data_IF_310597340624
#
_entry.id   IF_310597340624
#
_cell.length_a   1.000
_cell.length_b   1.000
_cell.length_c   1.000
_cell.angle_alpha   90.00
_cell.angle_beta   90.00
_cell.angle_gamma   90.00
#
_symmetry.space_group_name_H-M   'P 1'
#
loop_
_entity.id
_entity.type
_entity.pdbx_description
1 polymer ?
#
# COMPACT_ATOMS: atom_id res chain seq x y z
N UNK A 1 3.84 -3.89 0.28
CA UNK A 1 3.07 -4.57 1.31
C UNK A 1 1.45 -3.96 0.45
N UNK A 2 1.22 -3.11 -0.31
CA UNK A 2 0.19 -2.49 -0.64
C UNK A 2 -0.54 -3.32 -1.83
N UNK A 3 0.35 -4.09 -2.62
CA UNK A 3 -0.04 -5.30 -3.57
C UNK A 3 -1.46 -6.35 -2.91
N UNK A 4 -0.42 -6.87 -1.62
CA UNK A 4 -0.68 -7.84 -0.97
C UNK A 4 -2.26 -7.77 -0.38
N UNK A 5 -2.28 -6.33 0.53
CA UNK A 5 -3.36 -6.02 1.18
C UNK A 5 -4.49 -5.74 0.02
N UNK A 6 -4.32 -5.21 -1.35
CA UNK A 6 -5.60 -5.01 -2.25
C UNK A 6 -6.11 -6.48 -2.83
N UNK A 7 -4.95 -7.47 -2.92
CA UNK A 7 -5.17 -9.18 -3.42
C UNK A 7 -6.44 -9.39 -2.58
N UNK A 8 -6.36 -8.72 -1.55
CA UNK A 8 -7.22 -9.67 -0.30
C UNK A 8 -8.08 -8.56 0.27
N UNK A 9 -8.59 -7.51 -0.30
CA UNK A 9 -9.72 -6.68 -0.09
C UNK A 9 -11.04 -7.77 0.10
N UNK A 10 -11.60 -8.77 -0.83
CA UNK A 10 -12.39 -9.70 -0.94
C UNK A 10 -12.69 -10.74 0.10
N UNK A 11 -11.46 -11.25 0.48
CA UNK A 11 -11.46 -12.16 1.56
C UNK A 11 -11.03 -11.88 2.78
N UNK A 12 -12.21 -11.58 3.41
CA UNK A 12 -12.15 -11.37 5.03
C UNK A 12 -11.30 -12.43 5.82
N UNK A 13 -10.13 -11.90 6.74
CA UNK A 13 -9.61 -12.54 7.74
C UNK A 13 -8.64 -13.12 7.39
N UNK A 14 -8.11 -13.46 5.62
CA UNK A 14 -7.53 -14.07 4.67
C UNK A 14 -6.38 -13.30 4.37
N UNK A 15 -5.34 -13.09 3.53
CA UNK A 15 -4.28 -12.55 3.32
C UNK A 15 -3.91 -13.56 1.49
N UNK A 16 -3.96 -12.95 0.73
CA UNK A 16 -3.52 -13.96 -0.93
C UNK A 16 -2.19 -13.72 -1.07
N UNK A 17 -1.09 -14.33 -0.41
CA UNK A 17 0.49 -14.00 -0.91
C UNK A 17 0.07 -14.62 -2.39
N UNK A 18 -0.15 -15.42 -3.03
CA UNK A 18 -0.08 -15.97 -4.48
C UNK A 18 -1.29 -16.48 -4.78
N UNK A 19 -1.71 -17.50 -5.59
CA UNK A 19 -2.66 -17.43 -6.13
C UNK A 19 -2.81 -19.29 -5.27
N UNK A 20 -1.77 -20.02 -4.81
CA UNK A 20 -2.14 -20.76 -4.05
C UNK A 20 -1.66 -21.07 -2.77
N UNK A 21 -1.06 -19.77 -2.41
CA UNK A 21 -0.98 -19.52 -0.83
C UNK A 21 -1.79 -18.47 -0.11
N UNK A 22 -2.60 -18.75 0.19
CA UNK A 22 -3.80 -17.86 0.89
C UNK A 22 -3.60 -18.37 2.54
N UNK A 23 -3.02 -17.58 3.23
CA UNK A 23 -2.98 -17.47 4.66
C UNK A 23 -4.16 -16.76 6.10
N UNK A 24 -4.48 -17.61 6.65
CA UNK A 24 -5.56 -16.76 7.48
C UNK A 24 -4.24 -16.21 9.09
N UNK A 25 -5.02 -15.73 9.78
CA UNK A 25 -4.24 -15.27 11.25
C UNK A 25 -3.47 -16.40 11.79
N UNK A 26 -4.29 -17.55 11.87
CA UNK A 26 -3.69 -18.72 12.77
C UNK A 26 -1.93 -19.23 12.24
N UNK A 27 -2.37 -19.20 10.60
CA UNK A 27 -0.90 -19.39 9.77
C UNK A 27 -0.02 -18.43 10.20
N UNK A 28 0.03 -17.02 10.52
CA UNK A 28 0.61 -16.53 10.84
C UNK A 28 1.45 -16.53 11.82
N UNK A 29 0.89 -17.18 13.13
CA UNK A 29 1.27 -17.84 14.51
C UNK A 29 2.36 -18.83 14.67
N UNK A 30 2.64 -19.34 13.19
CA UNK A 30 3.70 -19.97 12.79
C UNK A 30 5.02 -19.66 13.04
N UNK A 31 5.26 -18.71 12.85
CA UNK A 31 6.86 -17.58 12.46
C UNK A 31 6.18 -16.73 13.98
N UNK A 32 7.30 -16.81 14.70
CA UNK A 32 7.90 -16.05 15.66
C UNK A 32 7.57 -14.10 14.85
N UNK A 33 6.71 -13.44 15.45
CA UNK A 33 6.82 -12.05 15.31
C UNK A 33 6.10 -11.54 13.95
N UNK A 34 5.18 -12.61 13.43
CA UNK A 34 4.35 -12.62 12.02
C UNK A 34 3.10 -12.17 12.38
N UNK A 35 2.44 -12.76 13.95
CA UNK A 35 0.99 -12.41 13.81
C UNK A 35 0.50 -10.96 14.06
N UNK A 36 1.36 -10.11 14.44
CA UNK A 36 1.05 -8.72 14.84
C UNK A 36 1.69 -8.25 13.32
N UNK A 37 2.18 -8.57 12.29
CA UNK A 37 2.23 -7.93 10.99
C UNK A 37 1.19 -8.42 10.12
N UNK A 38 0.91 -9.71 10.15
CA UNK A 38 -0.75 -10.12 9.81
C UNK A 38 -1.67 -9.37 10.63
N UNK A 39 -1.80 -9.24 11.50
CA UNK A 39 -2.93 -8.14 11.65
C UNK A 39 -3.15 -6.67 11.46
N UNK A 40 -2.04 -6.18 11.72
CA UNK A 40 -2.07 -4.78 10.67
C UNK A 40 -2.46 -4.97 9.21
N UNK A 41 -1.90 -6.12 8.50
CA UNK A 41 -2.47 -5.99 7.12
C UNK A 41 -3.80 -6.60 6.85
N UNK A 42 -4.26 -7.54 7.59
CA UNK A 42 -5.93 -7.94 7.82
C UNK A 42 -6.68 -6.71 7.95
N UNK A 43 -6.11 -5.63 8.95
CA UNK A 43 -6.72 -4.37 9.35
C UNK A 43 -6.57 -3.42 8.51
N UNK A 44 -5.69 -3.42 7.67
CA UNK A 44 -5.61 -2.23 6.51
C UNK A 44 -6.84 -2.80 5.25
N UNK A 45 -6.74 -4.32 4.90
CA UNK A 45 -7.19 -4.51 3.77
C UNK A 45 -8.99 -4.43 4.33
N UNK A 46 -9.09 -4.68 5.51
CA UNK A 46 -10.53 -4.49 6.65
C UNK A 46 -10.83 -2.73 5.46
N UNK A 47 -9.94 -2.00 6.36
CA UNK A 47 -10.11 -0.87 6.16
C UNK A 47 -10.45 0.03 4.13
N UNK A 48 -9.59 -0.71 3.49
CA UNK A 48 -9.55 -0.62 2.33
C UNK A 48 -11.32 -1.15 1.84
N UNK A 49 -11.30 -1.79 2.32
CA UNK A 49 -13.03 -2.83 2.03
C UNK A 49 -14.18 -1.92 2.58
N UNK A 50 -13.54 -1.11 3.66
CA UNK A 50 -14.55 -0.11 4.18
C UNK A 50 -14.96 0.80 3.19
N UNK A 51 -13.59 1.74 2.81
CA UNK A 51 -13.58 2.83 2.29
C UNK A 51 -14.23 2.41 0.84
N UNK A 52 -14.54 1.50 0.61
CA UNK A 52 -14.50 0.63 -0.96
C UNK A 52 -13.60 1.12 -2.02
N UNK A 53 -12.71 1.27 -1.86
CA UNK A 53 -11.12 1.74 -2.91
C UNK A 53 -11.62 0.99 -4.02
N UNK A 54 -11.37 2.03 -4.96
CA UNK A 54 -11.28 1.79 -6.86
C UNK A 54 -9.96 1.29 -6.94
N UNK A 55 -9.86 0.50 -8.85
CA UNK A 55 -8.94 0.03 -8.92
C UNK A 55 -7.99 1.58 -9.26
N UNK A 56 -8.85 2.73 -9.03
CA UNK A 56 -7.86 4.13 -10.09
C UNK A 56 -7.32 4.30 -8.55
N UNK A 57 -7.61 4.91 -7.58
CA UNK A 57 -7.47 5.22 -6.47
C UNK A 57 -6.26 4.63 -6.08
N UNK A 58 -6.61 3.12 -5.82
CA UNK A 58 -5.37 2.09 -5.83
C UNK A 58 -3.74 2.43 -6.61
N UNK A 59 -4.26 2.57 -7.74
CA UNK A 59 -3.12 2.83 -8.90
C UNK A 59 -2.57 4.03 -8.27
N UNK A 60 -3.23 4.66 -8.36
CA UNK A 60 -2.08 6.06 -7.51
C UNK A 60 -1.77 6.23 -6.61
N UNK A 61 -2.28 5.49 -5.37
CA UNK A 61 -1.63 5.31 -3.30
C UNK A 61 -0.37 4.40 -4.36
N UNK A 62 -0.43 3.37 -5.06
CA UNK A 62 0.62 2.85 -5.18
C UNK A 62 2.12 3.37 -5.95
N UNK A 63 1.62 4.79 -7.03
CA UNK A 63 2.50 5.54 -7.31
C UNK A 63 3.35 6.42 -6.34
N UNK A 64 2.21 6.85 -5.45
CA UNK A 64 2.52 7.84 -4.47
C UNK A 64 3.22 6.74 -3.24
N UNK A 65 3.42 6.12 -3.20
CA UNK A 65 4.30 5.55 -2.16
C UNK A 65 5.61 5.31 -2.67
N UNK A 66 5.25 4.66 -4.20
CA UNK A 66 6.96 4.66 -4.91
C UNK A 66 7.66 5.65 -4.62
N UNK A 67 6.98 7.10 -5.31
CA UNK A 67 7.63 8.39 -5.49
C UNK A 67 7.81 8.85 -4.10
N UNK A 68 7.39 8.75 -3.38
CA UNK A 68 7.46 9.62 -2.08
C UNK A 68 8.43 8.55 -0.77
N UNK A 69 8.46 6.87 -0.91
CA UNK A 69 9.39 6.28 0.03
C UNK A 69 10.45 6.72 0.48
N UNK A 70 11.40 7.49 -0.54
CA UNK A 70 12.84 7.70 -0.71
C UNK A 70 12.97 9.44 -0.46
N UNK A 71 11.93 10.14 0.05
CA UNK A 71 11.82 11.56 -0.24
C UNK A 71 12.05 12.51 1.14
N UNK A 72 12.45 11.22 2.20
CA UNK A 72 12.20 11.29 3.72
C UNK A 72 14.26 11.10 4.09
N UNK A 73 15.44 11.59 3.77
CA UNK A 73 16.46 10.80 3.69
C UNK A 73 16.65 10.75 5.40
N UNK A 74 16.00 11.60 6.05
CA UNK A 74 16.60 11.38 7.58
C UNK A 74 16.26 9.73 8.03
N UNK A 75 15.66 8.88 8.01
CA UNK A 75 14.97 7.98 7.93
C UNK A 75 15.75 7.05 7.10
N UNK A 76 16.68 7.23 6.72
CA UNK A 76 17.58 6.22 5.38
C UNK A 76 18.87 6.86 5.55
N UNK A 77 19.68 6.56 6.59
CA UNK A 77 20.98 7.25 6.33
C UNK A 77 22.07 6.70 5.73
N UNK A 78 21.68 6.39 4.52
CA UNK A 78 22.43 5.65 3.74
C UNK A 78 21.81 5.79 2.04
N UNK A 79 20.81 6.72 2.03
CA UNK A 79 20.13 6.97 0.58
C UNK A 79 20.64 8.15 -0.31
N UNK A 80 21.25 8.67 -1.05
CA UNK A 80 21.46 9.72 -1.98
C UNK A 80 20.10 10.90 -2.16
N UNK A 81 20.08 11.22 -2.09
CA UNK A 81 19.10 11.96 -2.93
C UNK A 81 18.71 12.17 -4.16
N UNK A 82 17.49 11.99 -4.55
CA UNK A 82 17.09 11.70 -6.02
C UNK A 82 18.06 12.99 -6.78
N UNK A 83 18.59 12.60 -7.95
CA UNK A 83 19.26 13.83 -8.70
C UNK A 83 18.09 14.70 -9.41
N UNK A 84 16.74 14.41 -9.41
CA UNK A 84 16.14 15.70 -9.69
C UNK A 84 14.57 15.44 -9.12
N UNK A 85 14.76 15.78 -7.70
CA UNK A 85 13.69 15.71 -6.89
C UNK A 85 12.71 16.53 -6.93
N UNK A 86 13.35 17.62 -8.25
CA UNK A 86 11.90 18.60 -8.86
C UNK A 86 10.83 17.84 -9.61
N UNK A 87 11.45 17.07 -10.69
CA UNK A 87 10.65 15.90 -11.27
C UNK A 87 9.97 15.32 -10.73
N UNK A 88 10.57 14.65 -9.67
CA UNK A 88 9.65 13.49 -8.83
C UNK A 88 8.43 14.39 -8.20
N UNK A 89 8.62 15.61 -7.49
CA UNK A 89 7.75 16.16 -6.98
C UNK A 89 6.66 16.38 -8.06
N UNK A 90 6.90 16.85 -9.17
CA UNK A 90 6.09 17.06 -10.25
C UNK A 90 4.83 16.06 -11.04
N UNK A 91 5.43 14.47 -10.13
CA UNK A 91 5.13 13.85 -10.68
C UNK A 91 3.98 13.09 -9.30
N UNK A 92 4.56 13.41 -8.36
CA UNK A 92 3.66 13.53 -7.23
C UNK A 92 2.77 14.65 -7.18
N UNK A 93 2.60 15.98 -7.46
CA UNK A 93 1.79 16.73 -7.49
C UNK A 93 0.31 16.17 -8.37
N UNK A 94 0.98 15.35 -9.92
CA UNK A 94 -0.09 15.27 -10.71
C UNK A 94 -1.23 13.97 -10.62
N UNK A 95 -0.20 13.27 -9.92
CA UNK A 95 -0.82 12.13 -9.35
C UNK A 95 -2.01 12.44 -8.28
N UNK A 96 -1.72 13.05 -7.73
CA UNK A 96 -2.62 13.66 -6.47
C UNK A 96 -3.36 14.38 -6.94
N UNK A 97 -3.32 15.48 -8.21
CA UNK A 97 -4.73 15.39 -8.91
C UNK A 97 -5.50 14.54 -9.08
N UNK A 98 -5.09 13.68 -10.00
CA UNK A 98 -5.48 11.90 -10.32
C UNK A 98 -6.92 11.32 -9.14
N UNK A 99 -6.46 11.28 -7.59
CA UNK A 99 -7.02 10.79 -7.37
C UNK A 99 -7.52 11.65 -6.68
N UNK A 100 -7.44 13.14 -6.36
CA UNK A 100 -8.67 14.03 -6.04
C UNK A 100 -9.77 13.95 -6.68
N UNK A 101 -9.26 13.84 -8.16
CA UNK A 101 -10.18 13.59 -9.42
C UNK A 101 -11.20 12.39 -9.23
N UNK A 102 -10.59 11.50 -9.16
CA UNK A 102 -11.22 10.09 -8.70
C UNK A 102 -12.25 9.73 -7.78
N UNK A 103 -11.28 10.38 -6.59
CA UNK A 103 -12.15 10.43 -5.66
C UNK A 103 -13.58 11.09 -5.50
N UNK A 104 -13.67 12.30 -6.14
CA UNK A 104 -14.78 13.37 -6.52
C UNK A 104 -16.03 12.46 -7.58
N UNK A 105 -15.66 11.51 -8.08
CA UNK A 105 -16.23 10.66 -8.76
C UNK A 105 -17.01 9.64 -7.90
N UNK A 106 -16.32 9.69 -6.71
CA UNK A 106 -16.84 8.24 -5.98
C UNK A 106 -18.00 8.22 -5.08
#
# INVERSE_FOLDING_TARGET
>A
MIGLIWRSIHCPGKLIFAQDLILDRNEGDCVEGMTEIFDMLLATASRFRMLKLKPEEFVCLKAIILLNSGAFSFCTGTMEPLHDSAAVQSMLDTITDALIHHISQS
#
